data_IF_488910516962
#
_entry.id   IF_488910516962
#
_cell.length_a   1.000
_cell.length_b   1.000
_cell.length_c   1.000
_cell.angle_alpha   90.00
_cell.angle_beta   90.00
_cell.angle_gamma   90.00
#
_symmetry.space_group_name_H-M   'P 1'
#
loop_
_entity.id
_entity.type
_entity.pdbx_description
1 polymer ?
#
# COMPACT_ATOMS: atom_id res chain seq x y z
N UNK A 1 17.13 -50.35 39.90
CA UNK A 1 18.14 -50.64 40.13
C UNK A 1 17.83 -52.35 39.98
N UNK A 2 17.89 -53.05 39.08
CA UNK A 2 19.19 -53.10 38.05
C UNK A 2 18.65 -54.84 37.52
N UNK A 3 19.05 -54.84 35.91
CA UNK A 3 19.72 -55.63 34.94
C UNK A 3 18.08 -57.13 35.31
N UNK A 4 18.06 -58.04 33.56
CA UNK A 4 19.09 -57.61 32.72
C UNK A 4 18.11 -58.02 31.67
N UNK A 5 18.66 -57.07 30.37
CA UNK A 5 18.25 -57.88 29.11
C UNK A 5 19.37 -58.47 28.59
N UNK A 6 19.38 -59.52 27.83
CA UNK A 6 20.10 -60.29 26.97
C UNK A 6 19.64 -60.52 26.15
N UNK A 7 20.02 -59.64 24.82
CA UNK A 7 20.61 -60.24 23.60
C UNK A 7 21.22 -61.05 23.23
N UNK A 8 19.79 -62.07 22.87
CA UNK A 8 20.79 -63.43 21.93
C UNK A 8 20.24 -62.90 20.64
N UNK A 9 21.61 -63.35 19.64
CA UNK A 9 20.99 -63.07 17.92
C UNK A 9 21.56 -64.33 17.83
N UNK A 10 20.70 -65.04 16.88
CA UNK A 10 21.70 -66.07 16.37
C UNK A 10 20.16 -66.26 14.90
N UNK A 11 20.28 -65.62 13.56
CA UNK A 11 20.95 -66.43 12.31
C UNK A 11 19.71 -67.10 11.77
N UNK A 12 18.74 -67.19 10.88
CA UNK A 12 18.04 -68.28 10.49
C UNK A 12 17.26 -67.53 8.97
N UNK A 13 17.92 -67.74 7.90
CA UNK A 13 17.04 -67.26 6.82
C UNK A 13 16.77 -68.27 5.69
N UNK A 14 15.76 -68.15 4.99
CA UNK A 14 14.70 -68.65 4.21
C UNK A 14 13.74 -69.66 4.19
N UNK A 15 12.65 -69.50 4.21
CA UNK A 15 12.46 -70.21 3.19
C UNK A 15 11.03 -70.93 2.94
N UNK A 16 9.86 -70.28 2.46
CA UNK A 16 8.40 -71.03 2.37
C UNK A 16 7.12 -70.99 3.06
N UNK A 17 6.55 -69.84 3.18
CA UNK A 17 5.07 -69.89 3.42
C UNK A 17 4.05 -69.90 1.87
N UNK A 18 3.27 -70.16 1.46
CA UNK A 18 1.57 -69.93 0.68
C UNK A 18 0.77 -69.21 2.06
N UNK A 19 0.44 -68.27 0.82
CA UNK A 19 -1.15 -67.83 1.41
C UNK A 19 -1.35 -67.18 2.47
N UNK A 20 -1.41 -65.63 2.95
CA UNK A 20 -2.54 -65.05 2.56
C UNK A 20 -2.37 -63.22 3.01
N UNK A 21 -2.96 -62.32 2.39
CA UNK A 21 -3.01 -61.35 2.71
C UNK A 21 -1.96 -60.60 3.74
N UNK A 22 -1.47 -59.23 3.22
CA UNK A 22 -2.09 -58.00 3.70
C UNK A 22 -1.20 -57.00 2.57
N UNK A 23 -1.54 -56.37 2.14
CA UNK A 23 -1.53 -54.88 2.01
C UNK A 23 -0.21 -54.44 1.58
N UNK A 24 0.80 -54.31 0.46
CA UNK A 24 1.19 -52.69 -0.25
C UNK A 24 1.41 -52.81 -1.72
N UNK A 25 0.08 -52.23 -2.39
CA UNK A 25 0.80 -51.11 -3.27
C UNK A 25 0.69 -49.95 -2.80
N UNK A 26 1.56 -48.66 -2.78
CA UNK A 26 2.41 -49.15 -4.08
C UNK A 26 1.90 -47.99 -5.24
N UNK A 27 0.30 -47.34 -4.41
CA UNK A 27 0.01 -46.00 -4.65
C UNK A 27 0.75 -44.62 -4.59
N UNK A 28 1.11 -44.07 -6.23
CA UNK A 28 1.51 -42.87 -6.67
C UNK A 28 0.45 -41.87 -6.32
N UNK A 29 0.00 -41.37 -5.19
CA UNK A 29 -0.66 -40.18 -4.79
C UNK A 29 -1.00 -39.05 -6.21
N UNK A 30 -2.20 -38.88 -6.16
CA UNK A 30 -2.61 -37.31 -7.95
C UNK A 30 -1.25 -36.74 -7.38
N UNK A 31 -0.16 -36.95 -8.67
CA UNK A 31 0.71 -35.56 -8.68
C UNK A 31 -0.75 -34.48 -8.52
N UNK A 32 -0.34 -33.33 -7.79
CA UNK A 32 -1.05 -31.82 -8.12
C UNK A 32 -2.00 -31.81 -9.29
N UNK A 33 -3.33 -32.24 -8.63
CA UNK A 33 -4.66 -31.40 -9.79
C UNK A 33 -4.43 -29.92 -9.19
N UNK A 34 -3.77 -28.87 -9.96
CA UNK A 34 -3.51 -27.42 -9.52
C UNK A 34 -5.27 -27.18 -9.46
N UNK A 35 -5.63 -26.47 -8.63
CA UNK A 35 -7.03 -25.92 -8.31
C UNK A 35 -7.62 -25.05 -9.77
N UNK A 36 -8.40 -25.22 -10.64
CA UNK A 36 -8.81 -24.18 -11.66
C UNK A 36 -8.75 -23.12 -11.37
N UNK A 37 -8.07 -21.75 -12.25
CA UNK A 37 -7.78 -20.76 -11.90
C UNK A 37 -9.38 -19.95 -11.93
N UNK A 38 -9.61 -19.07 -10.94
CA UNK A 38 -10.71 -17.90 -10.47
C UNK A 38 -10.84 -17.32 -12.15
N UNK A 39 -12.34 -17.96 -12.93
CA UNK A 39 -12.42 -17.17 -13.86
C UNK A 39 -12.91 -15.62 -14.02
N UNK A 40 -11.82 -15.02 -14.53
CA UNK A 40 -11.81 -13.11 -14.53
C UNK A 40 -12.39 -12.80 -15.86
N UNK A 41 -13.01 -11.56 -15.60
CA UNK A 41 -13.36 -10.80 -16.81
C UNK A 41 -11.86 -9.50 -16.74
N UNK A 42 -10.78 -10.06 -17.23
CA UNK A 42 -9.57 -9.02 -17.72
C UNK A 42 -9.44 -8.00 -18.37
N UNK A 43 -8.33 -7.37 -18.04
CA UNK A 43 -8.74 -5.86 -19.45
C UNK A 43 -7.80 -7.08 -20.56
N UNK A 44 -7.91 -6.68 -21.86
CA UNK A 44 -7.00 -7.34 -22.94
C UNK A 44 -5.66 -7.50 -22.62
N UNK A 45 -4.82 -7.11 -22.45
CA UNK A 45 -3.51 -7.08 -22.44
C UNK A 45 -3.15 -7.91 -21.07
N UNK A 46 -3.87 -8.33 -20.57
CA UNK A 46 -3.56 -9.58 -19.30
C UNK A 46 -4.26 -10.96 -20.07
N UNK A 47 -3.36 -12.11 -19.74
CA UNK A 47 -3.93 -13.54 -19.79
C UNK A 47 -4.92 -14.12 -18.46
N UNK A 48 -6.07 -14.20 -18.85
CA UNK A 48 -7.24 -14.46 -17.57
C UNK A 48 -7.32 -15.75 -17.23
N UNK A 49 -5.87 -16.80 -18.37
CA UNK A 49 -6.46 -18.50 -18.67
C UNK A 49 -4.80 -18.64 -17.45
N UNK A 50 -3.91 -17.90 -17.53
CA UNK A 50 -2.91 -17.84 -16.75
C UNK A 50 -2.75 -17.18 -15.56
N UNK A 51 -1.15 -17.47 -14.81
CA UNK A 51 -0.80 -17.01 -13.41
C UNK A 51 -1.14 -17.98 -12.37
N UNK A 52 -1.80 -17.10 -11.27
CA UNK A 52 -2.18 -18.30 -10.22
C UNK A 52 -2.99 -17.60 -9.36
N UNK A 53 -3.71 -18.08 -8.21
CA UNK A 53 -4.68 -17.48 -7.56
C UNK A 53 -4.10 -17.85 -5.85
N UNK A 54 -4.48 -16.74 -4.77
CA UNK A 54 -3.95 -17.49 -3.56
C UNK A 54 -5.67 -17.02 -2.42
N UNK A 55 -6.19 -17.43 -1.63
CA UNK A 55 -6.94 -17.49 -1.13
C UNK A 55 -6.60 -17.23 0.20
N UNK A 56 -7.67 -16.48 0.91
CA UNK A 56 -7.30 -15.35 2.01
C UNK A 56 -8.73 -15.39 2.72
N UNK A 57 -8.76 -16.62 3.18
CA UNK A 57 -10.19 -16.93 4.19
C UNK A 57 -10.40 -16.63 5.38
N UNK A 58 -9.09 -15.98 6.00
CA UNK A 58 -9.06 -15.52 7.57
C UNK A 58 -9.45 -14.17 7.15
N UNK A 59 -9.45 -13.33 5.75
CA UNK A 59 -9.72 -12.04 6.00
C UNK A 59 -11.09 -11.65 6.61
N UNK A 60 -11.69 -10.64 7.06
CA UNK A 60 -12.99 -10.19 7.01
C UNK A 60 -13.59 -9.56 6.04
N UNK A 61 -14.57 -9.37 6.05
CA UNK A 61 -15.35 -8.55 4.79
C UNK A 61 -15.18 -7.01 4.87
N UNK A 62 -15.35 -6.81 6.26
CA UNK A 62 -15.50 -5.49 7.23
C UNK A 62 -14.05 -5.10 7.10
N UNK A 63 -12.97 -5.45 7.13
CA UNK A 63 -11.20 -4.74 6.90
C UNK A 63 -11.41 -3.84 5.66
N UNK A 64 -10.50 -2.92 6.03
CA UNK A 64 -10.16 -1.63 4.87
C UNK A 64 -9.26 -1.74 4.41
N UNK A 65 -8.22 -2.91 4.93
CA UNK A 65 -6.74 -3.29 4.35
C UNK A 65 -6.46 -4.27 3.92
N UNK A 66 -6.10 -4.86 2.71
CA UNK A 66 -5.77 -6.10 2.32
C UNK A 66 -3.93 -6.62 2.42
N UNK A 67 -4.30 -7.35 2.76
CA UNK A 67 -2.63 -8.14 3.72
C UNK A 67 -1.52 -8.93 2.44
N UNK A 68 -1.85 -8.17 1.22
CA UNK A 68 -0.37 -8.47 -0.10
C UNK A 68 -0.11 -7.19 -0.76
N UNK A 69 0.71 -7.48 -0.56
CA UNK A 69 1.77 -6.24 -1.64
C UNK A 69 3.00 -6.59 -2.25
N UNK A 70 3.00 -5.64 -3.51
CA UNK A 70 4.47 -5.47 -4.45
C UNK A 70 5.63 -5.31 -3.79
N UNK A 71 6.71 -5.66 -4.06
CA UNK A 71 8.06 -5.40 -4.07
C UNK A 71 8.63 -3.97 -5.05
N UNK A 72 8.85 -2.83 -4.48
CA UNK A 72 8.98 -2.06 -5.56
C UNK A 72 10.17 -2.79 -6.38
N UNK A 73 9.98 -2.26 -7.68
CA UNK A 73 11.53 -2.37 -8.91
C UNK A 73 11.47 -4.02 -8.78
N UNK A 74 10.93 -4.72 -8.45
CA UNK A 74 10.67 -6.31 -8.57
C UNK A 74 9.75 -7.00 -8.87
N UNK A 75 9.53 -8.55 -9.72
CA UNK A 75 8.31 -9.48 -9.87
C UNK A 75 7.80 -9.42 -8.57
N UNK A 76 7.95 -9.08 -6.98
CA UNK A 76 7.87 -10.34 -6.06
C UNK A 76 6.51 -9.65 -5.20
N UNK A 77 5.53 -10.98 -5.48
CA UNK A 77 4.27 -10.59 -4.61
C UNK A 77 4.80 -11.01 -3.50
N UNK A 78 4.15 -10.18 -2.39
CA UNK A 78 3.67 -10.72 -1.08
C UNK A 78 2.74 -10.88 -0.09
N UNK A 79 2.17 -11.58 0.22
CA UNK A 79 1.02 -12.24 0.82
C UNK A 79 0.92 -13.02 1.86
N UNK A 80 0.47 -12.31 3.06
CA UNK A 80 0.29 -12.87 4.46
C UNK A 80 -0.86 -13.79 4.61
N UNK A 81 -0.54 -14.97 5.36
CA UNK A 81 -1.70 -16.24 5.66
C UNK A 81 -1.70 -16.28 7.45
N UNK A 82 -2.97 -16.38 7.70
CA UNK A 82 -2.75 -17.40 8.96
C UNK A 82 -2.68 -18.47 9.11
N UNK A 83 -1.52 -19.05 10.13
CA UNK A 83 -1.25 -20.05 10.39
C UNK A 83 -1.80 -20.60 11.72
N UNK A 84 -1.29 -21.70 12.42
CA UNK A 84 -1.45 -22.18 13.94
C UNK A 84 -1.14 -21.07 14.94
N UNK A 85 0.24 -20.69 14.54
CA UNK A 85 1.01 -19.55 15.39
C UNK A 85 1.20 -18.66 15.37
N UNK A 86 0.44 -17.70 14.98
CA UNK A 86 0.64 -16.33 14.42
C UNK A 86 -0.12 -16.28 12.98
N UNK A 87 1.14 -15.78 11.99
CA UNK A 87 0.87 -15.24 10.74
C UNK A 87 2.16 -15.76 9.97
N UNK A 88 2.06 -16.14 8.82
CA UNK A 88 3.40 -16.50 7.85
C UNK A 88 3.03 -15.35 6.58
N UNK A 89 4.46 -14.63 5.81
CA UNK A 89 4.56 -14.06 4.66
C UNK A 89 4.94 -14.90 3.70
N UNK A 90 4.17 -14.93 2.67
CA UNK A 90 4.58 -15.97 1.27
C UNK A 90 5.20 -14.69 0.26
N UNK A 91 6.50 -15.10 -0.13
CA UNK A 91 6.83 -14.38 -1.31
C UNK A 91 7.00 -15.09 -2.52
N UNK A 92 6.07 -14.64 -3.48
CA UNK A 92 6.24 -15.49 -4.78
C UNK A 92 6.14 -14.88 -5.63
N UNK A 93 7.07 -15.32 -6.72
CA UNK A 93 7.49 -14.32 -8.18
C UNK A 93 5.88 -14.37 -8.78
N UNK A 94 5.74 -12.92 -9.33
CA UNK A 94 4.52 -12.78 -9.85
C UNK A 94 4.33 -13.21 -10.97
N UNK A 95 4.22 -13.15 -12.28
CA UNK A 95 3.85 -14.13 -13.46
C UNK A 95 3.91 -15.44 -13.29
N UNK A 96 4.53 -16.35 -12.56
CA UNK A 96 5.24 -17.89 -11.86
C UNK A 96 4.39 -18.26 -10.91
N UNK A 97 4.20 -17.82 -9.83
CA UNK A 97 3.55 -17.97 -8.91
C UNK A 97 4.35 -19.25 -7.79
N UNK A 98 5.98 -19.19 -8.17
CA UNK A 98 6.51 -20.05 -7.79
C UNK A 98 7.30 -18.87 -6.30
N UNK A 99 6.60 -19.72 -5.12
CA UNK A 99 7.48 -19.29 -3.81
C UNK A 99 8.76 -18.81 -3.80
N UNK A 100 9.07 -18.08 -3.83
CA UNK A 100 10.65 -17.59 -3.71
C UNK A 100 11.25 -17.90 -2.36
N UNK A 101 10.06 -17.72 -1.18
CA UNK A 101 10.88 -17.77 0.10
C UNK A 101 9.16 -18.12 0.92
N UNK A 102 9.16 -18.64 2.44
CA UNK A 102 8.11 -17.92 3.18
C UNK A 102 9.17 -17.57 4.50
N UNK A 103 7.92 -16.78 5.73
CA UNK A 103 8.66 -16.50 6.95
C UNK A 103 8.21 -18.02 8.01
N UNK A 104 8.80 -18.28 8.69
CA UNK A 104 8.82 -18.63 9.84
C UNK A 104 7.22 -18.15 10.65
N UNK A 105 6.53 -18.69 11.06
CA UNK A 105 5.28 -18.12 12.17
C UNK A 105 5.82 -16.95 12.82
N UNK A 106 5.17 -15.70 12.41
CA UNK A 106 5.67 -14.24 13.11
C UNK A 106 4.12 -14.38 14.12
N UNK A 107 4.09 -13.56 15.22
CA UNK A 107 3.51 -12.96 16.20
C UNK A 107 3.27 -11.85 16.64
N UNK A 108 2.22 -11.29 16.14
CA UNK A 108 1.47 -9.94 16.17
C UNK A 108 1.67 -9.66 17.72
N UNK A 109 1.52 -8.95 18.34
CA UNK A 109 1.09 -7.82 19.64
C UNK A 109 -0.18 -8.30 19.90
N UNK A 110 -0.79 -8.37 21.31
CA UNK A 110 -1.58 -8.79 21.21
C UNK A 110 -2.57 -7.81 20.66
N UNK A 111 -4.05 -8.26 20.01
CA UNK A 111 -4.93 -7.01 19.49
C UNK A 111 -5.21 -5.85 21.00
N UNK A 112 -5.27 -4.94 20.48
CA UNK A 112 -6.05 -3.64 21.47
C UNK A 112 -7.30 -4.02 21.28
N UNK A 113 -8.13 -3.43 22.34
CA UNK A 113 -9.32 -3.76 23.11
C UNK A 113 -10.52 -3.02 21.68
N UNK A 114 -11.14 -3.70 21.10
CA UNK A 114 -11.84 -2.97 19.85
C UNK A 114 -11.75 -3.66 18.28
N UNK A 115 -10.24 -4.11 18.22
CA UNK A 115 -9.72 -3.98 17.20
C UNK A 115 -9.86 -5.88 16.42
N UNK A 116 -11.03 -6.09 16.70
CA UNK A 116 -12.37 -7.03 15.81
C UNK A 116 -13.47 -6.57 15.26
N UNK A 117 -13.30 -4.92 15.01
CA UNK A 117 -14.33 -4.38 15.59
C UNK A 117 -15.91 -4.64 16.48
N UNK A 118 -16.89 -3.33 16.05
CA UNK A 118 -17.87 -3.46 16.62
C UNK A 118 -18.80 -3.25 15.77
N UNK A 119 -20.00 -4.24 15.90
CA UNK A 119 -20.88 -3.86 14.56
C UNK A 119 -22.19 -2.73 14.78
N UNK A 120 -21.80 -2.30 16.45
CA UNK A 120 -22.66 -0.66 16.68
C UNK A 120 -22.07 -0.05 16.63
N UNK A 121 -20.84 0.09 16.71
CA UNK A 121 -20.00 1.48 15.94
C UNK A 121 -19.40 1.43 15.38
N UNK A 122 -18.93 2.35 14.06
CA UNK A 122 -18.33 2.21 12.83
C UNK A 122 -16.68 2.06 13.26
N UNK A 123 -16.69 0.86 14.32
CA UNK A 123 -15.23 0.71 14.51
C UNK A 123 -14.38 -0.20 13.32
N UNK A 124 -13.72 0.03 12.75
CA UNK A 124 -13.28 -0.12 11.98
C UNK A 124 -12.36 -1.68 12.45
N UNK A 125 -12.02 -3.18 11.64
CA UNK A 125 -11.85 -4.16 11.83
C UNK A 125 -9.92 -3.92 11.65
N UNK A 126 -8.98 -4.48 12.47
CA UNK A 126 -7.76 -4.16 12.54
C UNK A 126 -7.45 -5.24 12.13
N UNK A 127 -6.30 -5.87 10.90
CA UNK A 127 -6.03 -6.90 10.95
C UNK A 127 -4.50 -6.86 10.52
N UNK A 128 -3.36 -7.84 10.86
CA UNK A 128 -2.31 -7.76 10.15
C UNK A 128 -2.24 -7.82 9.23
N UNK A 129 -0.43 -7.21 8.39
CA UNK A 129 -0.68 -6.39 7.16
C UNK A 129 0.70 -6.52 6.86
N UNK A 130 0.89 -6.16 5.38
CA UNK A 130 2.11 -6.44 4.80
C UNK A 130 2.74 -5.08 3.70
N UNK A 131 3.46 -4.60 3.72
CA UNK A 131 3.71 -3.76 2.62
C UNK A 131 5.19 -3.89 2.02
N UNK A 132 5.41 -3.68 0.82
CA UNK A 132 6.79 -3.83 0.21
C UNK A 132 7.50 -2.45 0.31
N UNK A 133 8.92 -2.18 0.44
CA UNK A 133 9.51 -0.91 -0.18
C UNK A 133 10.99 -0.57 -0.27
N UNK A 134 11.58 -0.04 -0.67
CA UNK A 134 13.00 0.12 -0.40
C UNK A 134 13.22 1.14 0.13
N UNK A 135 14.34 0.99 0.74
CA UNK A 135 15.36 2.39 1.92
C UNK A 135 17.01 2.00 1.37
N UNK A 136 17.63 3.02 0.48
CA UNK A 136 19.03 3.09 0.31
C UNK A 136 19.12 1.79 -0.59
N UNK A 137 18.57 1.39 -1.51
CA UNK A 137 19.03 0.29 -2.16
C UNK A 137 18.33 -1.15 -2.00
N UNK A 138 18.41 -1.44 -0.35
CA UNK A 138 17.89 -2.21 0.25
C UNK A 138 16.36 -2.74 -0.06
N UNK A 139 15.75 -3.38 -0.37
CA UNK A 139 14.53 -3.73 -0.16
C UNK A 139 13.80 -4.97 0.80
N UNK A 140 12.75 -4.72 1.50
CA UNK A 140 11.89 -5.47 1.61
C UNK A 140 10.75 -5.44 1.82
N UNK A 141 10.22 -6.77 2.66
CA UNK A 141 8.78 -7.03 2.82
C UNK A 141 8.67 -6.47 4.59
N UNK A 142 7.36 -5.92 5.26
CA UNK A 142 7.46 -5.93 6.13
C UNK A 142 6.06 -6.15 6.69
N UNK A 143 5.63 -7.06 7.84
CA UNK A 143 5.08 -7.51 8.07
C UNK A 143 4.69 -6.34 9.60
N UNK A 144 3.40 -6.25 9.58
CA UNK A 144 2.91 -5.12 10.63
C UNK A 144 1.77 -5.33 11.24
N UNK A 145 1.48 -5.32 12.93
CA UNK A 145 0.10 -4.98 13.23
C UNK A 145 0.47 -3.80 14.47
N UNK A 146 -0.96 -3.92 14.53
CA UNK A 146 -1.30 -3.10 15.94
C UNK A 146 -1.59 -4.11 17.24
N UNK A 147 -1.14 -3.44 18.60
CA UNK A 147 -1.25 -3.95 19.68
C UNK A 147 -0.59 -3.65 20.89
N UNK A 148 -0.96 -4.51 21.76
CA UNK A 148 -0.74 -4.39 23.54
C UNK A 148 0.90 -5.62 23.68
N UNK A 149 1.58 -4.89 23.77
CA UNK A 149 3.18 -5.81 24.06
C UNK A 149 3.38 -5.81 24.95
N UNK A 150 3.54 -6.90 25.94
CA UNK A 150 3.95 -7.62 27.02
C UNK A 150 2.57 -7.30 28.47
N UNK A 151 1.08 -7.58 27.92
CA UNK A 151 0.19 -7.28 28.10
C UNK A 151 -0.10 -8.89 28.88
N UNK A 152 -0.21 -8.81 29.81
CA UNK A 152 -0.49 -9.94 30.98
C UNK A 152 -0.78 -10.05 32.22
N UNK A 153 -1.68 -11.02 33.30
CA UNK A 153 -2.41 -10.63 34.33
C UNK A 153 -1.99 -9.79 35.36
N UNK A 154 -0.68 -9.26 35.20
CA UNK A 154 -0.05 -8.43 36.09
C UNK A 154 0.73 -7.41 35.49
N UNK A 155 0.81 -6.94 33.91
CA UNK A 155 0.50 -5.76 33.45
C UNK A 155 0.20 -5.12 32.51
N UNK A 156 -0.24 -3.82 31.72
CA UNK A 156 -1.07 -3.62 31.16
C UNK A 156 -0.14 -3.68 29.65
N UNK A 157 1.17 -4.10 30.06
CA UNK A 157 2.07 -3.99 28.60
C UNK A 157 2.18 -2.78 27.70
N UNK A 158 2.66 -2.13 26.41
CA UNK A 158 2.36 -1.17 25.67
C UNK A 158 2.06 -1.34 24.84
N UNK A 159 1.46 -0.43 24.24
CA UNK A 159 0.45 -0.43 22.94
C UNK A 159 1.63 0.55 21.89
N UNK A 160 1.83 -0.29 21.10
CA UNK A 160 2.64 -0.42 19.35
C UNK A 160 2.15 -0.85 18.81
N UNK A 161 3.21 -0.55 17.43
CA UNK A 161 3.25 -0.91 15.78
C UNK A 161 4.69 -1.77 15.96
N UNK A 162 4.13 -3.34 16.09
CA UNK A 162 5.14 -4.19 15.42
C UNK A 162 5.73 -3.49 14.11
N UNK A 163 6.59 -3.98 13.91
CA UNK A 163 7.12 -3.86 12.25
C UNK A 163 8.61 -5.45 12.30
N UNK A 164 8.11 -6.21 11.53
CA UNK A 164 8.92 -7.62 11.02
C UNK A 164 9.37 -7.26 9.89
N UNK A 165 10.89 -7.08 9.62
CA UNK A 165 11.78 -6.84 8.19
C UNK A 165 12.35 -7.89 7.93
N UNK A 166 11.55 -8.30 6.35
CA UNK A 166 12.15 -9.55 5.83
C UNK A 166 13.12 -8.91 4.60
N UNK A 167 13.61 -9.12 4.36
CA UNK A 167 14.69 -8.84 2.98
C UNK A 167 13.64 -9.72 2.07
N UNK A 168 13.68 -8.51 0.74
CA UNK A 168 12.97 -9.03 -0.22
C UNK A 168 13.51 -10.21 -1.15
N UNK A 169 14.92 -10.34 -1.17
CA UNK A 169 15.97 -11.35 -1.82
C UNK A 169 16.11 -12.51 -0.23
N UNK A 170 15.53 -12.63 0.72
CA UNK A 170 15.53 -13.83 1.67
C UNK A 170 15.39 -15.34 0.36
N UNK A 171 15.38 -16.45 1.11
CA UNK A 171 15.30 -17.85 0.54
C UNK A 171 15.19 -18.89 1.57
N UNK A 172 14.18 -19.61 1.58
CA UNK A 172 14.08 -21.00 1.87
C UNK A 172 12.26 -20.94 2.88
N UNK A 173 12.13 -21.39 3.98
CA UNK A 173 10.41 -21.96 3.76
C UNK A 173 10.53 -21.45 5.63
N UNK A 174 11.72 -20.99 5.80
CA UNK A 174 11.33 -20.15 7.12
C UNK A 174 12.41 -19.49 7.78
N UNK A 175 12.25 -18.36 6.89
CA UNK A 175 13.21 -17.00 6.95
C UNK A 175 12.78 -16.31 7.64
N UNK A 176 13.51 -15.53 8.82
CA UNK A 176 13.14 -15.08 10.30
C UNK A 176 13.23 -13.43 9.67
N UNK A 177 12.59 -12.81 10.37
CA UNK A 177 12.88 -11.14 9.99
C UNK A 177 14.54 -10.69 10.30
N UNK A 178 15.11 -9.79 9.72
CA UNK A 178 16.76 -9.38 9.98
C UNK A 178 16.12 -8.20 11.22
N UNK A 179 15.14 -7.74 11.39
CA UNK A 179 14.68 -6.71 12.50
C UNK A 179 13.10 -6.83 12.49
N UNK A 180 12.98 -6.76 14.27
CA UNK A 180 11.59 -6.77 14.59
C UNK A 180 11.80 -5.47 15.36
N UNK A 181 10.76 -4.24 15.01
CA UNK A 181 10.72 -2.86 15.74
C UNK A 181 9.49 -2.50 16.16
N UNK A 182 9.47 -2.47 17.33
CA UNK A 182 8.28 -1.87 18.55
C UNK A 182 7.86 -0.52 18.39
N UNK A 183 6.96 -0.05 17.33
CA UNK A 183 7.10 1.36 17.61
C UNK A 183 5.82 1.85 18.65
N UNK A 184 6.34 2.75 19.85
CA UNK A 184 5.45 2.90 20.38
C UNK A 184 4.54 4.18 19.54
N UNK A 185 3.00 3.61 19.91
CA UNK A 185 2.19 4.93 19.58
C UNK A 185 0.62 4.92 20.70
N UNK A 186 -0.40 5.57 20.41
CA UNK A 186 -1.05 6.07 21.14
C UNK A 186 -2.97 6.26 20.47
N UNK A 187 -3.16 5.09 20.32
CA UNK A 187 -4.60 5.32 19.15
C UNK A 187 -5.60 3.95 19.16
N UNK A 188 -6.43 4.51 19.39
CA UNK A 188 -7.94 3.35 19.34
C UNK A 188 -7.74 2.44 17.66
N UNK A 189 -8.42 1.65 17.43
CA UNK A 189 -8.85 0.90 16.19
C UNK A 189 -9.00 1.71 14.94
N UNK A 190 -8.41 1.39 13.96
CA UNK A 190 -8.60 2.35 12.70
C UNK A 190 -8.15 3.50 12.65
N UNK A 191 -7.27 3.66 13.26
CA UNK A 191 -6.49 4.93 13.56
C UNK A 191 -4.51 4.66 13.66
N UNK A 192 -4.10 3.57 13.04
CA UNK A 192 -3.22 3.47 12.14
C UNK A 192 -3.02 3.50 11.02
N UNK A 193 -1.84 4.12 10.58
CA UNK A 193 -1.33 4.46 9.08
C UNK A 193 0.28 3.41 9.10
N UNK A 194 0.72 2.81 8.04
CA UNK A 194 1.93 2.53 7.84
C UNK A 194 2.07 2.55 6.72
N UNK A 195 3.06 3.56 6.25
CA UNK A 195 3.38 4.04 5.44
C UNK A 195 4.83 3.93 4.71
N UNK A 196 5.37 3.68 3.79
CA UNK A 196 6.67 4.01 3.00
C UNK A 196 7.21 4.97 1.56
N UNK A 197 6.04 5.85 1.49
CA UNK A 197 5.66 6.94 0.65
C UNK A 197 6.61 7.55 -0.13
N UNK A 198 8.04 8.05 1.03
CA UNK A 198 8.91 8.77 0.71
C UNK A 198 10.28 7.95 0.75
N UNK A 199 10.34 6.50 1.04
CA UNK A 199 11.68 5.83 0.99
C UNK A 199 12.14 5.69 2.18
N UNK A 200 11.26 5.65 3.21
CA UNK A 200 11.34 5.07 4.91
C UNK A 200 10.08 4.95 5.20
N UNK A 201 10.20 4.21 5.81
CA UNK A 201 8.87 3.72 7.05
C UNK A 201 8.47 4.95 7.96
N UNK A 202 7.26 5.20 7.81
CA UNK A 202 6.32 5.94 8.61
C UNK A 202 5.12 5.38 9.49
N UNK A 203 5.31 5.89 10.62
CA UNK A 203 4.13 4.83 11.18
C UNK A 203 3.02 6.54 11.88
N UNK A 204 1.92 6.72 11.37
CA UNK A 204 1.43 8.04 11.73
C UNK A 204 -0.10 7.14 12.45
N UNK A 205 -0.24 7.79 13.57
CA UNK A 205 -1.75 7.61 14.36
C UNK A 205 -2.38 8.76 14.78
N UNK A 206 -3.64 8.57 15.58
CA UNK A 206 -4.29 9.53 16.32
C UNK A 206 -5.66 9.92 15.63
N UNK A 207 -5.61 9.67 14.47
CA UNK A 207 -7.02 10.37 13.44
C UNK A 207 -7.11 9.32 12.11
N UNK A 208 -8.55 9.37 12.00
CA UNK A 208 -8.57 8.85 11.02
C UNK A 208 -8.22 9.58 10.12
N UNK A 209 -8.27 9.01 8.62
CA UNK A 209 -7.47 9.41 6.96
C UNK A 209 -6.20 8.61 7.08
N UNK A 210 -5.37 9.47 6.21
CA UNK A 210 -4.06 8.69 5.55
C UNK A 210 -3.13 9.22 6.06
N UNK A 211 -3.35 10.64 6.64
CA UNK A 211 -1.91 11.45 7.36
C UNK A 211 -1.86 12.26 8.76
N UNK A 212 -2.34 11.21 9.68
CA UNK A 212 -2.35 11.65 11.18
C UNK A 212 -1.23 12.62 11.27
N UNK A 213 -1.44 13.20 12.40
CA UNK A 213 -0.58 14.50 12.83
C UNK A 213 0.39 13.71 14.37
N UNK A 214 0.51 12.61 14.74
CA UNK A 214 1.70 12.10 15.27
C UNK A 214 1.69 11.10 14.71
N UNK A 215 2.99 10.81 14.25
CA UNK A 215 3.70 9.85 13.62
C UNK A 215 5.56 9.69 14.03
N UNK A 216 5.63 8.94 13.83
CA UNK A 216 7.16 8.47 13.14
C UNK A 216 7.80 8.13 12.38
N UNK A 217 9.30 8.01 12.15
CA UNK A 217 9.81 7.61 10.90
C UNK A 217 10.82 6.23 11.34
N UNK A 218 10.55 5.43 10.98
CA UNK A 218 11.69 3.93 11.31
C UNK A 218 13.11 4.28 10.16
N UNK A 219 14.44 3.99 10.77
CA UNK A 219 15.14 3.81 9.60
C UNK A 219 15.41 2.08 9.88
N UNK A 220 14.93 1.48 8.36
CA UNK A 220 15.29 0.27 8.63
C UNK A 220 16.66 -0.73 8.62
N UNK A 221 17.69 -0.35 8.51
CA UNK A 221 18.56 -0.71 8.88
C UNK A 221 18.85 -0.44 10.46
N UNK A 222 19.04 0.78 10.48
CA UNK A 222 19.41 0.53 12.17
C UNK A 222 17.96 0.22 12.75
N UNK A 223 17.38 -0.19 12.78
CA UNK A 223 16.08 -0.02 13.52
C UNK A 223 15.93 1.70 14.68
N UNK A 224 16.55 2.79 14.34
CA UNK A 224 16.11 4.09 15.19
C UNK A 224 14.84 4.24 14.73
N UNK A 225 14.48 4.65 15.91
CA UNK A 225 13.04 5.41 16.01
C UNK A 225 12.89 6.84 16.44
N UNK A 226 12.15 7.67 15.43
CA UNK A 226 12.23 9.16 15.45
C UNK A 226 10.53 9.34 15.95
N UNK A 227 10.36 9.94 16.59
CA UNK A 227 8.86 10.21 17.06
C UNK A 227 9.03 11.68 16.89
N UNK A 228 7.36 11.95 16.19
CA UNK A 228 7.38 13.28 15.76
C UNK A 228 5.95 13.72 16.58
N UNK A 229 5.97 14.37 17.63
CA UNK A 229 3.89 14.64 18.49
C UNK A 229 3.90 16.03 18.38
N UNK A 230 4.79 16.98 17.56
CA UNK A 230 3.97 18.25 16.55
C UNK A 230 4.86 18.68 15.71
N UNK A 231 4.24 18.14 14.57
CA UNK A 231 5.03 18.38 13.36
C UNK A 231 4.87 20.17 12.61
N UNK A 232 4.33 20.56 13.84
CA UNK A 232 4.12 22.43 13.24
C UNK A 232 5.60 23.10 13.85
N UNK A 233 6.51 22.17 14.65
CA UNK A 233 7.89 22.85 15.05
C UNK A 233 8.81 21.93 14.36
N UNK A 234 8.63 21.23 13.19
CA UNK A 234 9.29 21.20 11.92
C UNK A 234 10.25 22.14 10.94
N UNK A 235 8.28 23.35 11.15
CA UNK A 235 9.45 23.98 9.86
C UNK A 235 9.40 24.98 10.64
N UNK A 236 10.61 26.14 10.20
CA UNK A 236 10.89 27.41 10.95
C UNK A 236 9.80 28.50 11.04
N UNK A 237 8.81 27.91 9.48
CA UNK A 237 8.06 28.98 9.22
C UNK A 237 6.72 29.04 10.14
N UNK A 238 6.71 28.43 10.73
CA UNK A 238 5.74 27.73 11.93
C UNK A 238 5.80 28.08 13.20
N UNK A 239 7.03 28.63 13.73
CA UNK A 239 7.81 29.14 15.26
C UNK A 239 6.74 30.29 15.32
N UNK A 240 6.61 31.73 13.90
CA UNK A 240 6.00 32.62 13.98
C UNK A 240 4.56 33.04 14.01
N UNK A 241 3.90 31.33 12.99
CA UNK A 241 3.06 31.89 12.14
C UNK A 241 1.67 31.06 12.79
N UNK A 242 0.51 32.03 13.12
CA UNK A 242 -0.70 31.52 14.10
C UNK A 242 -1.25 30.32 12.92
N UNK A 243 -1.03 30.51 11.65
CA UNK A 243 -1.94 29.81 10.88
C UNK A 243 -1.25 28.28 10.75
N UNK A 244 -0.37 28.06 11.32
CA UNK A 244 0.67 26.90 11.25
C UNK A 244 -0.03 25.21 11.89
N UNK A 245 -1.03 25.34 12.51
CA UNK A 245 -2.03 24.50 13.13
C UNK A 245 -2.39 23.53 12.21
N UNK A 246 -2.29 22.21 13.06
CA UNK A 246 -2.22 20.74 12.32
C UNK A 246 -1.42 20.42 10.95
N UNK A 247 -0.01 20.72 11.21
CA UNK A 247 0.60 20.66 9.92
C UNK A 247 0.65 19.06 10.75
N UNK A 248 1.82 18.52 9.56
CA UNK A 248 2.10 16.20 9.33
C UNK A 248 2.75 16.19 8.78
N UNK A 249 3.81 14.96 8.95
CA UNK A 249 4.76 14.52 8.45
C UNK A 249 3.69 13.90 6.95
N UNK A 250 4.08 14.08 5.92
CA UNK A 250 3.31 13.12 4.84
C UNK A 250 3.89 12.18 4.09
N UNK A 251 5.57 12.38 4.39
CA UNK A 251 6.37 11.24 4.21
C UNK A 251 7.43 10.92 4.90
N UNK A 252 8.40 10.32 5.04
CA UNK A 252 9.36 10.01 5.78
C UNK A 252 10.73 10.09 4.77
N UNK A 253 11.78 10.51 4.61
CA UNK A 253 12.87 10.66 3.70
C UNK A 253 14.03 10.39 4.00
N UNK A 254 15.14 9.97 3.57
CA UNK A 254 16.29 10.66 3.86
C UNK A 254 17.34 11.81 4.33
N UNK A 255 16.70 13.23 3.41
CA UNK A 255 16.75 14.04 4.09
C UNK A 255 16.38 14.61 4.98
N UNK A 256 14.62 14.05 5.62
CA UNK A 256 13.81 14.31 6.46
C UNK A 256 12.74 14.10 6.49
N UNK A 257 11.93 14.67 7.10
CA UNK A 257 10.21 14.38 7.36
C UNK A 257 9.84 15.69 5.93
N UNK A 258 9.24 15.10 4.97
CA UNK A 258 8.01 16.19 4.21
C UNK A 258 6.80 16.33 5.18
N UNK A 259 6.73 17.74 5.23
CA UNK A 259 6.09 18.05 6.07
C UNK A 259 4.97 19.16 5.24
N UNK A 260 3.54 18.53 5.70
CA UNK A 260 2.51 19.43 4.89
C UNK A 260 2.38 20.45 6.03
N UNK A 261 1.87 21.61 5.97
CA UNK A 261 1.22 23.21 6.61
C UNK A 261 -0.39 22.87 7.07
N UNK A 262 -0.77 22.64 8.09
CA UNK A 262 -1.98 23.28 8.32
C UNK A 262 -2.93 24.64 7.69
N UNK A 263 -2.17 25.31 7.10
CA UNK A 263 -2.19 26.99 6.91
C UNK A 263 -2.08 27.21 5.45
N UNK A 264 -1.71 26.01 4.87
CA UNK A 264 -1.29 26.40 3.51
C UNK A 264 0.67 26.19 3.47
N UNK A 265 1.47 25.59 2.52
CA UNK A 265 2.70 25.52 2.59
C UNK A 265 3.28 23.78 2.76
N UNK A 266 4.86 24.07 1.93
CA UNK A 266 4.86 22.05 2.88
C UNK A 266 6.34 22.46 2.28
N UNK A 267 6.96 21.66 3.17
CA UNK A 267 8.49 21.06 2.25
C UNK A 267 9.37 20.07 3.24
N UNK A 268 10.79 19.87 3.05
CA UNK A 268 11.36 19.45 3.49
C UNK A 268 12.23 20.48 4.69
N UNK A 269 12.01 20.37 6.46
CA UNK A 269 13.27 21.36 6.75
C UNK A 269 14.68 21.25 6.62
N UNK A 270 15.25 22.59 6.35
CA UNK A 270 16.29 22.57 6.18
C UNK A 270 16.82 22.56 4.88
N UNK A 271 15.71 22.38 3.94
CA UNK A 271 16.27 21.86 2.50
C UNK A 271 15.41 22.90 1.54
N UNK A 272 14.05 22.47 1.37
CA UNK A 272 12.96 23.40 0.31
C UNK A 272 11.80 23.35 1.03
N UNK A 273 11.22 24.78 0.29
CA UNK A 273 10.00 24.85 0.84
C UNK A 273 9.27 25.43 -0.74
N UNK A 274 7.89 25.09 0.11
CA UNK A 274 6.85 25.44 -1.40
C UNK A 274 6.76 26.80 -1.99
N UNK A 275 6.85 28.04 -1.27
CA UNK A 275 7.36 28.89 -1.78
C UNK A 275 7.93 29.39 -3.31
N UNK A 276 9.29 28.61 -3.11
CA UNK A 276 10.18 28.46 -3.58
C UNK A 276 10.58 27.52 -5.40
N UNK A 277 9.33 26.69 -4.97
CA UNK A 277 9.06 25.52 -5.75
C UNK A 277 7.61 25.70 -6.95
N UNK A 278 6.77 26.71 -6.37
CA UNK A 278 5.64 26.84 -6.71
C UNK A 278 5.62 27.46 -8.76
N UNK A 279 4.50 26.58 -9.13
CA UNK A 279 4.28 26.67 -10.58
C UNK A 279 4.57 28.27 -11.00
N UNK A 280 5.14 29.03 -12.00
CA UNK A 280 5.30 29.86 -12.41
C UNK A 280 4.00 30.76 -12.69
N UNK A 281 2.86 30.10 -12.99
CA UNK A 281 1.45 30.42 -13.25
C UNK A 281 0.32 30.59 -11.78
N UNK A 282 1.52 30.37 -10.29
CA UNK A 282 0.54 30.12 -9.52
C UNK A 282 0.83 31.61 -8.61
N UNK A 283 0.38 32.24 -8.71
CA UNK A 283 1.07 33.73 -8.14
C UNK A 283 -0.12 34.48 -6.87
N UNK A 284 -1.12 33.24 -6.40
CA UNK A 284 -1.60 33.21 -5.32
C UNK A 284 -1.21 33.23 -3.98
N UNK A 285 -1.55 33.75 -3.06
CA UNK A 285 -1.38 33.44 -1.54
C UNK A 285 -3.06 32.97 -1.29
N UNK A 286 -2.63 32.30 -0.02
CA UNK A 286 -3.60 31.34 0.57
C UNK A 286 -4.02 32.04 1.76
N UNK A 287 -5.44 32.01 2.73
CA UNK A 287 -5.44 32.23 3.88
C UNK A 287 -5.70 33.51 4.35
N UNK A 288 -6.26 33.83 5.52
CA UNK A 288 -7.07 35.32 6.05
C UNK A 288 -5.35 36.09 6.29
N UNK A 289 -4.46 35.66 6.45
CA UNK A 289 -3.12 36.43 6.75
C UNK A 289 -2.34 36.73 5.67
N UNK A 290 -2.49 36.27 4.09
CA UNK A 290 -1.64 36.45 2.79
C UNK A 290 -0.34 34.60 3.46
N UNK A 291 -0.89 33.57 3.77
CA UNK A 291 -0.73 32.36 4.22
C UNK A 291 0.15 31.91 2.85
N UNK A 292 1.24 31.01 3.34
CA UNK A 292 1.42 30.18 1.72
C UNK A 292 0.76 29.36 0.72
N UNK A 293 0.88 29.14 -0.06
CA UNK A 293 0.04 28.47 -1.15
C UNK A 293 1.03 27.40 -1.13
N UNK A 294 -0.41 26.03 -1.45
CA UNK A 294 0.40 24.29 -2.02
C UNK A 294 0.12 23.85 -0.98
N UNK A 295 -1.00 22.49 -1.09
CA UNK A 295 -1.40 21.58 -0.29
C UNK A 295 -0.58 20.41 -0.91
N UNK A 296 0.08 19.68 -0.26
CA UNK A 296 0.87 17.73 -0.11
C UNK A 296 -0.59 17.35 -0.35
N UNK A 297 -0.41 16.73 -1.33
CA UNK A 297 -1.67 15.65 -1.70
C UNK A 297 -0.99 14.53 -0.61
N UNK A 298 0.09 13.66 -1.34
CA UNK A 298 1.01 12.91 -0.56
C UNK A 298 2.58 12.66 -2.09
N UNK A 299 2.97 11.84 -1.27
CA UNK A 299 4.34 11.10 -1.74
C UNK A 299 4.06 9.98 -2.27
N UNK A 300 5.08 9.69 -3.53
CA UNK A 300 5.32 8.03 -4.24
C UNK A 300 6.35 8.35 -4.99
N UNK A 301 6.98 7.07 -4.65
CA UNK A 301 8.39 7.14 -5.60
C UNK A 301 9.16 7.90 -5.76
N UNK A 302 9.54 8.64 -4.96
CA UNK A 302 10.52 9.79 -4.99
C UNK A 302 9.91 11.19 -5.55
N UNK A 303 8.72 11.56 -5.35
CA UNK A 303 8.00 12.51 -6.18
C UNK A 303 7.01 13.47 -4.76
N UNK A 304 6.29 14.20 -4.99
CA UNK A 304 5.75 14.71 -4.42
C UNK A 304 4.57 15.45 -5.32
N UNK A 305 3.30 15.06 -4.44
CA UNK A 305 1.81 15.33 -5.45
C UNK A 305 1.65 16.58 -5.16
N UNK A 306 1.23 17.84 -5.29
CA UNK A 306 1.01 19.13 -4.55
C UNK A 306 -0.62 19.19 -5.87
N UNK A 307 -1.17 20.31 -4.60
CA UNK A 307 -2.37 21.57 -5.40
C UNK A 307 -2.00 22.93 -5.25
N UNK A 308 -2.53 23.26 -5.79
CA UNK A 308 -2.40 24.99 -6.26
C UNK A 308 -3.33 25.46 -6.51
N UNK A 309 -3.85 26.64 -5.11
CA UNK A 309 -4.95 27.99 -5.61
C UNK A 309 -4.76 28.55 -6.57
N UNK A 310 -5.41 28.66 -7.58
CA UNK A 310 -4.96 30.32 -8.46
C UNK A 310 -5.85 31.34 -7.76
N UNK A 311 -7.20 30.82 -7.51
CA UNK A 311 -8.33 31.86 -7.63
C UNK A 311 -7.68 33.03 -6.41
N UNK A 312 -6.48 33.36 -5.91
CA UNK A 312 -6.13 34.25 -4.61
C UNK A 312 -6.89 34.25 -3.26
N UNK A 313 -6.65 35.28 -2.68
CA UNK A 313 -7.17 35.39 -1.33
C UNK A 313 -8.33 35.12 -1.23
N UNK A 314 -9.39 35.26 -1.60
CA UNK A 314 -10.87 35.03 -1.35
C UNK A 314 -11.30 34.29 -3.14
N UNK A 315 -11.01 34.21 -3.68
CA UNK A 315 -11.46 33.78 -5.06
C UNK A 315 -11.42 32.13 -4.94
N UNK A 316 -12.67 31.79 -6.01
CA UNK A 316 -12.86 30.39 -6.07
C UNK A 316 -11.72 29.88 -7.21
N UNK A 317 -11.15 28.37 -6.77
CA UNK A 317 -10.08 27.72 -7.91
C UNK A 317 -10.95 27.07 -8.90
N UNK A 318 -11.38 27.96 -9.74
CA UNK A 318 -12.18 26.97 -11.10
C UNK A 318 -11.18 26.49 -11.92
N UNK A 319 -9.95 26.75 -11.78
CA UNK A 319 -8.33 26.18 -12.06
C UNK A 319 -7.47 25.96 -10.94
N UNK A 320 -7.58 25.06 -10.38
CA UNK A 320 -6.78 24.24 -9.32
C UNK A 320 -5.73 24.15 -10.60
N UNK A 321 -4.15 24.49 -9.61
CA UNK A 321 -3.09 23.61 -10.66
C UNK A 321 -2.46 22.46 -9.76
N UNK A 322 -2.33 21.29 -10.39
CA UNK A 322 -1.56 20.44 -9.70
C UNK A 322 -0.13 20.38 -10.45
N UNK A 323 0.42 19.86 -9.58
CA UNK A 323 2.06 20.12 -9.96
C UNK A 323 2.69 17.97 -9.51
N UNK A 324 3.85 17.70 -9.87
CA UNK A 324 4.58 16.84 -9.64
C UNK A 324 5.99 17.42 -9.57
N UNK A 325 6.85 17.39 -8.07
CA UNK A 325 7.79 17.34 -7.72
C UNK A 325 8.76 16.42 -7.32
N UNK A 326 10.05 16.96 -7.76
CA UNK A 326 11.12 15.82 -7.15
C UNK A 326 10.88 15.89 -5.87
N UNK A 327 11.22 14.79 -5.01
CA UNK A 327 10.84 15.18 -3.49
C UNK A 327 11.87 15.18 -2.71
N UNK A 328 12.97 15.00 -3.45
CA UNK A 328 14.46 15.52 -2.98
C UNK A 328 14.71 16.83 -2.88
N UNK A 329 14.67 17.41 -4.31
CA UNK A 329 15.20 18.86 -4.55
C UNK A 329 13.63 19.94 -4.62
N UNK A 330 12.61 19.27 -4.05
CA UNK A 330 11.45 20.27 -4.81
C UNK A 330 11.39 20.64 -6.37
N UNK A 331 12.01 20.26 -7.10
CA UNK A 331 11.95 20.67 -8.30
C UNK A 331 10.62 20.29 -9.08
N UNK A 332 10.00 21.38 -10.08
CA UNK A 332 9.03 20.97 -10.47
C UNK A 332 9.17 20.27 -11.60
N UNK A 333 8.51 18.73 -11.76
CA UNK A 333 8.50 17.68 -12.81
C UNK A 333 7.47 17.78 -14.18
N UNK A 334 6.29 17.94 -13.43
CA UNK A 334 5.03 17.75 -14.60
C UNK A 334 3.92 18.74 -13.52
N UNK A 335 3.33 19.29 -14.08
CA UNK A 335 1.93 20.22 -13.97
C UNK A 335 1.18 19.93 -14.45
N UNK A 336 -0.53 20.45 -14.43
CA UNK A 336 -1.64 20.21 -15.08
C UNK A 336 -2.44 21.05 -14.54
N UNK A 337 -3.84 21.95 -15.71
CA UNK A 337 -4.61 22.98 -14.49
C UNK A 337 -5.84 21.66 -14.77
N UNK A 338 -6.58 21.48 -13.71
CA UNK A 338 -7.49 20.26 -13.52
C UNK A 338 -8.26 20.84 -12.07
N UNK A 339 -9.80 21.24 -12.54
CA UNK A 339 -10.66 21.17 -11.76
C UNK A 339 -10.85 20.53 -10.73
N UNK A 340 -10.12 19.85 -10.08
CA UNK A 340 -10.02 18.72 -9.68
C UNK A 340 -10.13 19.35 -7.84
N UNK A 341 -10.98 19.42 -6.88
CA UNK A 341 -10.72 20.19 -6.05
C UNK A 341 -9.62 19.96 -4.86
N UNK A 342 -8.53 20.61 -4.40
CA UNK A 342 -7.69 20.48 -3.27
C UNK A 342 -7.74 20.15 -1.78
N UNK A 343 -7.75 19.44 -1.58
CA UNK A 343 -7.78 18.92 -0.19
C UNK A 343 -8.04 19.69 0.77
N UNK A 344 -8.99 19.94 2.11
CA UNK A 344 -8.46 21.11 3.08
C UNK A 344 -6.79 20.54 3.36
N UNK A 345 -5.82 21.90 3.61
CA UNK A 345 -4.99 21.24 4.34
C UNK A 345 -4.90 20.80 5.81
N UNK A 346 -5.95 20.83 6.53
CA UNK A 346 -6.15 21.36 7.85
C UNK A 346 -6.62 19.26 7.60
N UNK A 347 -7.38 18.46 6.30
CA UNK A 347 -8.11 17.28 6.23
C UNK A 347 -6.83 16.05 6.96
N UNK A 348 -6.69 15.00 7.33
CA UNK A 348 -5.94 13.65 7.25
C UNK A 348 -5.86 13.26 5.87
N UNK A 349 -7.41 12.86 5.44
CA UNK A 349 -7.64 12.34 4.46
C UNK A 349 -7.47 13.16 3.50
N UNK A 350 -7.70 11.64 2.33
CA UNK A 350 -7.42 12.16 0.58
C UNK A 350 -8.51 11.06 -0.26
N UNK A 351 -9.47 11.79 -0.98
CA UNK A 351 -10.30 10.92 -1.92
C UNK A 351 -9.46 9.93 -2.48
N UNK A 352 -8.40 9.47 -2.73
CA UNK A 352 -7.95 8.92 -3.69
C UNK A 352 -5.96 8.31 -3.21
N UNK A 353 -5.63 7.56 -3.38
CA UNK A 353 -4.22 7.07 -3.21
C UNK A 353 -3.46 7.84 -4.16
N UNK A 354 -2.41 7.74 -4.08
CA UNK A 354 -1.60 8.24 -5.05
C UNK A 354 -1.02 6.89 -5.70
N UNK A 355 -0.69 6.38 -6.97
CA UNK A 355 -0.54 5.06 -7.16
C UNK A 355 0.26 5.45 -8.61
N UNK A 356 1.01 4.67 -8.92
CA UNK A 356 2.59 4.91 -9.68
C UNK A 356 2.68 3.28 -10.61
N UNK A 357 3.28 3.50 -11.93
CA UNK A 357 3.61 3.15 -12.98
C UNK A 357 4.52 1.96 -12.00
N UNK A 358 5.30 0.75 -12.26
CA UNK A 358 6.25 -0.06 -11.39
C UNK A 358 7.65 0.78 -11.82
N UNK A 359 7.99 1.15 -13.16
CA UNK A 359 8.98 1.70 -13.00
C UNK A 359 9.03 3.63 -12.39
N UNK A 360 7.99 4.17 -12.33
CA UNK A 360 7.65 5.33 -11.74
C UNK A 360 8.03 6.33 -12.68
N UNK A 361 7.68 6.13 -13.69
CA UNK A 361 7.49 6.83 -14.58
C UNK A 361 6.10 7.45 -14.96
N UNK A 362 5.23 6.86 -14.56
CA UNK A 362 3.57 7.39 -14.47
C UNK A 362 3.00 7.71 -13.41
N UNK A 363 2.13 8.94 -12.77
CA UNK A 363 1.85 8.68 -11.46
C UNK A 363 0.36 9.55 -11.68
N UNK A 364 -0.55 9.08 -10.87
CA UNK A 364 -1.97 9.44 -10.94
C UNK A 364 -2.29 9.52 -9.44
N UNK A 365 -3.75 9.92 -9.31
CA UNK A 365 -4.37 10.41 -8.15
C UNK A 365 -5.63 10.74 -8.42
N UNK A 366 -6.71 9.94 -8.24
CA UNK A 366 -8.33 10.29 -8.83
C UNK A 366 -7.91 10.62 -10.47
N UNK A 367 -8.75 11.71 -10.42
CA UNK A 367 -8.65 12.51 -11.83
C UNK A 367 -7.35 12.80 -12.65
N UNK A 368 -6.53 12.76 -11.88
CA UNK A 368 -4.94 13.46 -12.64
C UNK A 368 -3.77 12.41 -12.12
N UNK A 369 -3.43 12.40 -13.80
CA UNK A 369 -2.80 11.71 -14.18
C UNK A 369 -1.54 12.05 -14.45
N UNK A 370 -0.04 11.64 -14.92
CA UNK A 370 1.20 12.92 -15.00
C UNK A 370 2.41 11.64 -15.61
N UNK A 371 2.98 11.82 -16.98
CA UNK A 371 3.68 11.23 -17.31
C UNK A 371 4.84 11.80 -17.13
N UNK A 372 5.79 11.39 -16.40
CA UNK A 372 6.82 12.55 -15.58
C UNK A 372 8.23 12.41 -16.34
N UNK A 373 8.18 11.66 -17.50
CA UNK A 373 9.32 11.48 -18.32
C UNK A 373 9.13 12.59 -19.73
N UNK A 374 7.94 13.00 -19.98
CA UNK A 374 7.61 14.16 -20.68
C UNK A 374 6.89 15.68 -19.92
N UNK A 375 7.26 15.12 -18.84
CA UNK A 375 6.63 16.37 -18.06
C UNK A 375 5.29 17.10 -17.80
N UNK A 376 4.20 16.33 -18.69
CA UNK A 376 2.95 16.08 -19.23
C UNK A 376 1.56 15.97 -18.12
N UNK A 377 0.95 16.62 -17.72
CA UNK A 377 -0.31 16.11 -17.34
C UNK A 377 -1.55 15.88 -17.38
N UNK A 378 -2.48 15.04 -17.40
CA UNK A 378 -3.73 14.99 -17.81
C UNK A 378 -4.93 15.12 -17.05
N UNK A 379 -6.00 15.93 -17.60
CA UNK A 379 -7.14 15.92 -16.37
C UNK A 379 -8.40 15.31 -16.94
N UNK A 380 -8.42 14.33 -15.75
CA UNK A 380 -9.97 13.54 -16.20
C UNK A 380 -10.91 13.40 -15.54
N UNK A 381 -10.78 15.03 -14.79
CA UNK A 381 -12.02 15.44 -14.43
C UNK A 381 -13.26 15.92 -15.08
N UNK A 382 -14.87 15.49 -15.05
CA UNK A 382 -15.47 16.15 -15.81
C UNK A 382 -16.13 17.32 -15.88
N UNK A 383 -16.73 17.52 -17.30
CA UNK A 383 -16.78 19.18 -17.67
C UNK A 383 -18.32 19.50 -18.06
N UNK A 384 -18.31 18.62 -17.83
CA UNK A 384 -20.17 18.78 -17.95
C UNK A 384 -20.22 18.04 -19.52
N UNK A 385 -19.40 18.05 -20.72
CA UNK A 385 -19.38 17.42 -21.52
C UNK A 385 -18.69 15.74 -21.47
N UNK A 386 -17.61 15.84 -20.66
CA UNK A 386 -17.33 14.14 -20.11
C UNK A 386 -17.46 14.14 -18.46
N UNK A 387 -17.90 12.89 -17.96
CA UNK A 387 -18.19 12.25 -17.03
C UNK A 387 -15.91 12.26 -16.10
N UNK A 388 -16.27 12.31 -14.90
CA UNK A 388 -15.06 12.12 -14.41
C UNK A 388 -14.48 10.74 -14.71
N UNK A 389 -13.14 10.66 -14.71
CA UNK A 389 -12.59 9.13 -14.45
C UNK A 389 -11.64 9.13 -13.17
N UNK A 390 -11.78 8.05 -12.92
CA UNK A 390 -10.57 7.55 -11.42
C UNK A 390 -9.91 6.67 -12.05
N UNK A 391 -8.14 7.10 -11.74
CA UNK A 391 -7.49 5.95 -12.31
C UNK A 391 -6.91 5.12 -10.78
N UNK A 392 -7.16 3.81 -10.71
CA UNK A 392 -6.60 2.45 -10.27
C UNK A 392 -5.65 2.09 -10.48
N UNK A 393 -4.35 1.85 -11.65
CA UNK A 393 -3.54 1.59 -11.82
C UNK A 393 -2.99 1.62 -12.91
N UNK A 394 -1.53 1.59 -13.30
CA UNK A 394 -0.85 2.31 -14.54
C UNK A 394 0.19 0.91 -14.63
N UNK A 395 0.33 0.58 -15.97
CA UNK A 395 1.21 0.16 -16.40
C UNK A 395 2.52 0.79 -16.89
N UNK A 396 3.95 0.40 -17.32
CA UNK A 396 5.04 0.82 -17.71
C UNK A 396 4.86 1.43 -18.61
N UNK A 397 3.86 0.90 -19.94
CA UNK A 397 3.53 1.20 -20.97
C UNK A 397 3.01 2.63 -21.37
N UNK A 398 2.87 3.01 -20.14
CA UNK A 398 1.51 4.15 -19.95
C UNK A 398 0.04 3.62 -20.32
N UNK A 399 -0.04 2.28 -20.49
CA UNK A 399 -1.42 1.86 -19.92
C UNK A 399 -2.28 2.08 -18.64
N UNK A 400 -3.15 2.65 -18.34
CA UNK A 400 -3.59 2.91 -16.94
C UNK A 400 -5.32 2.73 -17.30
N UNK A 401 -5.64 2.06 -16.21
CA UNK A 401 -7.03 1.88 -15.69
C UNK A 401 -7.69 2.17 -14.58
N UNK A 402 -9.21 2.35 -14.68
CA UNK A 402 -9.90 3.08 -13.89
C UNK A 402 -11.18 2.77 -14.18
N UNK A 403 -12.31 3.95 -13.32
CA UNK A 403 -13.42 3.79 -13.53
C UNK A 403 -14.26 5.01 -13.52
N UNK A 404 -15.36 5.32 -14.23
CA UNK A 404 -16.04 5.98 -14.59
C UNK A 404 -16.40 6.73 -13.43
N UNK A 405 -16.55 7.71 -12.84
CA UNK A 405 -17.12 8.51 -11.15
C UNK A 405 -18.51 8.41 -11.40
N UNK A 406 -19.16 8.08 -11.27
CA UNK A 406 -20.56 8.89 -10.62
C UNK A 406 -20.77 9.96 -10.10
N UNK A 407 -21.30 10.69 -10.12
CA UNK A 407 -20.90 12.26 -8.69
C UNK A 407 -22.91 11.69 -8.21
N UNK A 408 -23.50 11.08 -8.37
CA UNK A 408 -24.93 10.35 -7.47
C UNK A 408 -24.11 9.56 -6.68
N UNK A 409 -23.60 10.13 -5.39
CA UNK A 409 -23.42 8.91 -4.06
C UNK A 409 -24.98 8.21 -3.93
N UNK A 410 -24.49 7.02 -4.06
CA UNK A 410 -26.21 6.15 -3.79
C UNK A 410 -26.51 5.30 -4.75
N UNK A 411 -25.85 5.70 -5.76
CA UNK A 411 -26.47 5.01 -7.13
C UNK A 411 -25.80 3.32 -7.18
N UNK A 412 -26.44 2.37 -7.19
CA UNK A 412 -26.47 0.88 -7.57
C UNK A 412 -26.03 0.98 -8.91
N UNK A 413 -25.24 1.41 -9.73
CA UNK A 413 -24.85 1.52 -11.42
C UNK A 413 -23.40 0.51 -10.46
N UNK A 414 -23.06 0.27 -11.53
CA UNK A 414 -22.04 -0.56 -11.81
C UNK A 414 -20.84 0.14 -12.04
N UNK A 415 -19.24 0.31 -11.83
CA UNK A 415 -18.55 1.43 -11.98
C UNK A 415 -18.48 0.90 -13.76
N UNK A 416 -18.39 2.12 -14.66
CA UNK A 416 -17.87 1.81 -15.86
C UNK A 416 -16.86 1.82 -15.78
N UNK A 417 -15.82 0.73 -15.90
CA UNK A 417 -14.07 0.20 -16.34
C UNK A 417 -13.99 0.88 -17.37
N UNK A 418 -12.67 1.57 -17.13
CA UNK A 418 -11.88 2.62 -18.71
C UNK A 418 -10.45 1.89 -18.63
N UNK A 419 -10.08 1.75 -19.62
CA UNK A 419 -8.56 1.77 -20.00
C UNK A 419 -8.04 3.24 -21.07
N UNK A 420 -6.96 3.75 -20.33
CA UNK A 420 -6.80 5.21 -21.09
C UNK A 420 -4.82 4.84 -21.38
N UNK A 421 -4.44 5.72 -22.03
CA UNK A 421 -3.23 5.30 -22.96
C UNK A 421 -2.10 6.86 -22.22
N UNK A 422 -1.77 6.71 -21.40
CA UNK A 422 -0.95 8.22 -20.44
C UNK A 422 -0.27 9.09 -21.65
N UNK A 423 0.27 8.29 -22.86
CA UNK A 423 1.40 9.33 -23.66
C UNK A 423 0.50 9.53 -24.97
N UNK A 424 -0.61 9.44 -24.52
CA UNK A 424 -1.47 10.78 -25.62
C UNK A 424 -1.75 12.28 -24.37
N UNK A 425 -2.11 13.25 -25.57
CA UNK A 425 -2.61 14.45 -24.77
C UNK A 425 -3.90 14.47 -23.95
N UNK A 426 -5.21 13.51 -24.38
CA UNK A 426 -6.43 13.35 -23.57
C UNK A 426 -6.09 12.29 -22.37
N UNK A 427 -5.20 11.26 -22.83
CA UNK A 427 -5.58 9.44 -22.06
C UNK A 427 -6.39 8.89 -23.47
N UNK A 428 -7.12 9.17 -24.20
CA UNK A 428 -7.95 8.73 -25.08
C UNK A 428 -8.60 7.52 -24.35
N UNK A 429 -9.78 7.75 -23.25
CA UNK A 429 -10.38 6.93 -22.38
C UNK A 429 -11.13 5.67 -23.37
N UNK A 430 -11.09 4.17 -23.13
CA UNK A 430 -11.78 3.66 -23.89
C UNK A 430 -12.60 2.76 -22.93
N UNK A 431 -13.58 2.68 -23.32
CA UNK A 431 -14.57 2.01 -21.84
C UNK A 431 -14.32 0.45 -22.34
N UNK A 432 -14.14 -0.38 -21.37
CA UNK A 432 -14.42 -2.20 -21.58
C UNK A 432 -15.41 -2.65 -21.27
N UNK A 433 -15.75 -3.70 -21.28
CA UNK A 433 -16.98 -4.71 -21.02
C UNK A 433 -17.55 -4.36 -19.33
N UNK A 434 -18.51 -4.34 -19.34
CA UNK A 434 -19.09 -4.38 -18.29
C UNK A 434 -18.51 -5.75 -16.94
N UNK A 435 -18.48 -5.60 -16.04
CA UNK A 435 -18.16 -6.83 -15.08
C UNK A 435 -16.45 -7.02 -15.51
N UNK A 436 -15.97 -5.96 -16.20
CA UNK A 436 -14.33 -6.37 -16.16
C UNK A 436 -13.57 -5.87 -15.06
N UNK A 437 -12.71 -6.74 -14.52
CA UNK A 437 -11.98 -6.44 -13.12
C UNK A 437 -10.58 -5.63 -13.19
N UNK A 438 -10.46 -4.67 -12.94
CA UNK A 438 -8.94 -3.49 -13.14
C UNK A 438 -8.42 -3.92 -11.78
N UNK A 439 -6.69 -3.87 -12.34
CA UNK A 439 -6.33 -4.21 -11.69
C UNK A 439 -5.60 -3.91 -10.53
N UNK A 440 -5.45 -3.51 -9.61
CA UNK A 440 -4.99 -3.31 -8.35
C UNK A 440 -4.09 -3.00 -8.03
N UNK A 441 -2.95 -4.05 -8.84
CA UNK A 441 -1.50 -3.19 -8.51
C UNK A 441 -0.84 -4.36 -9.96
N UNK A 442 0.17 -3.52 -10.89
CA UNK A 442 0.73 -3.70 -11.94
C UNK A 442 2.24 -4.47 -11.43
N UNK A 443 3.40 -5.25 -11.73
CA UNK A 443 4.51 -5.47 -11.40
C UNK A 443 5.78 -5.47 -12.89
N UNK A 444 6.79 -4.96 -12.62
CA UNK A 444 7.68 -4.92 -13.59
C UNK A 444 7.53 -5.76 -14.89
N UNK A 445 7.10 -6.88 -14.65
CA UNK A 445 7.24 -7.95 -16.07
C UNK A 445 4.97 -7.95 -16.70
N UNK A 446 4.50 -6.93 -16.76
CA UNK A 446 3.60 -6.30 -17.10
C UNK A 446 2.40 -7.74 -15.96
N UNK A 447 2.66 -7.93 -15.42
CA UNK A 447 1.56 -8.65 -14.54
C UNK A 447 0.93 -8.34 -13.40
N UNK A 448 -0.45 -8.26 -13.57
CA UNK A 448 -1.51 -7.10 -13.02
C UNK A 448 -1.77 -8.34 -11.81
N UNK A 449 -2.01 -7.87 -10.73
CA UNK A 449 -2.83 -8.23 -9.43
C UNK A 449 -4.11 -8.11 -9.37
N UNK A 450 -5.12 -8.66 -9.55
CA UNK A 450 -6.90 -8.39 -9.38
C UNK A 450 -6.85 -9.15 -7.63
N UNK A 451 -8.23 -8.34 -7.28
CA UNK A 451 -8.40 -8.44 -5.99
C UNK A 451 -10.40 -8.86 -6.01
N UNK A 452 -10.56 -9.99 -5.70
CA UNK A 452 -11.68 -10.63 -5.45
C UNK A 452 -12.38 -11.41 -4.60
N UNK A 453 -13.76 -11.72 -4.89
CA UNK A 453 -14.70 -12.40 -3.46
C UNK A 453 -14.94 -13.46 -4.25
N UNK A 454 -14.76 -14.83 -4.03
CA UNK A 454 -15.40 -16.42 -4.01
C UNK A 454 -16.49 -16.16 -3.70
N UNK A 455 -17.52 -17.34 -3.60
CA UNK A 455 -18.86 -17.70 -3.26
C UNK A 455 -19.09 -17.97 -1.92
N UNK A 456 -17.97 -18.07 -1.23
CA UNK A 456 -18.23 -18.09 0.46
C UNK A 456 -17.15 -16.71 1.00
N UNK A 457 -16.93 -15.69 0.18
CA UNK A 457 -16.61 -14.32 0.34
C UNK A 457 -15.32 -14.39 0.85
N UNK A 458 -14.14 -14.93 0.81
CA UNK A 458 -13.30 -15.07 0.90
C UNK A 458 -12.81 -14.28 -0.32
N UNK A 459 -11.22 -13.58 0.40
CA UNK A 459 -10.77 -12.60 -0.60
C UNK A 459 -9.83 -13.62 -1.39
N UNK A 460 -9.83 -13.69 -2.62
CA UNK A 460 -9.43 -14.00 -3.58
C UNK A 460 -8.15 -13.04 -4.36
N UNK A 461 -6.93 -13.12 -4.17
CA UNK A 461 -5.36 -12.71 -4.82
C UNK A 461 -5.48 -13.63 -6.17
N UNK A 462 -5.43 -12.61 -7.31
CA UNK A 462 -5.34 -13.31 -8.33
C UNK A 462 -4.17 -12.53 -9.35
N UNK A 463 -2.99 -13.42 -9.76
CA UNK A 463 -2.10 -12.87 -10.70
C UNK A 463 -2.53 -13.18 -12.05
N UNK A 464 -2.41 -12.29 -12.61
CA UNK A 464 -2.56 -12.43 -14.57
C UNK A 464 -1.23 -11.80 -15.11
N UNK A 465 -0.58 -12.86 -16.14
CA UNK A 465 0.34 -12.66 -16.48
C UNK A 465 -0.30 -11.09 -18.07
N UNK A 466 0.94 -10.44 -18.54
CA UNK A 466 1.16 -9.47 -19.26
C UNK A 466 0.41 -10.33 -20.56
N UNK A 467 0.01 -10.11 -22.14
CA UNK A 467 0.41 -10.69 -23.20
C UNK A 467 1.04 -10.42 -23.92
#
# INVERSE_FOLDING_TARGET
MAGALVLTVLTGCSGSGPDADSAKSGGTGPLDRAEPLTKLSVPAAYDAAKGWDEKLGWVSQSVTTLPVTTVPGTQTVAVMQAASNGYTVTARSGSSGKVVWRSAPWNPPTPVEGAQGDSSTDGAIEIPDVMGFEQDGQRYVVAYAHGMRGRDDLHEGVEVVRLALYPADASGSSAKPVKEIDVPVSAGPGRIRVQASGGRLLVAWGETGSFPRSSATVDAATGKITVYEDANKLLPQCEKAAACNSSRVMAATSDGPLVGMGGGGFGIPGKWFSDSIKPKQVNATTGILDSWNGTVYAAAHGYVLAGWNTGGRYGRDDNAVWSVHDLRTGTLTAQVVCDYDIPDETSASRDYPVITSPDGRYLAAGPLAFDLQTKRGICLQGDGNRKTIVLASIRDDGTAYGAVRDDSIGSDTEPVPAQLNLRTVTGDPKVLSVGTELPYLTTPDDSGLFITRNTDKDIVVSMRPGR
#
